data_IF_937639805667
#
_entry.id   IF_937639805667
#
_cell.length_a   1.000
_cell.length_b   1.000
_cell.length_c   1.000
_cell.angle_alpha   90.00
_cell.angle_beta   90.00
_cell.angle_gamma   90.00
#
_symmetry.space_group_name_H-M   'P 1'
#
loop_
_entity.id
_entity.type
_entity.pdbx_description
1 polymer ?
#
# COMPACT_ATOMS: atom_id res chain seq x y z
N UNK A 1 0.00 -56.39 8.74
CA UNK A 1 -0.57 -56.79 7.38
C UNK A 1 0.24 -55.88 5.93
N UNK A 2 1.35 -56.50 6.02
CA UNK A 2 1.56 -56.72 4.79
C UNK A 2 0.83 -56.68 3.69
N UNK A 3 0.99 -55.38 2.24
CA UNK A 3 2.07 -55.76 1.23
C UNK A 3 1.45 -53.98 0.39
N UNK A 4 2.56 -53.70 0.09
CA UNK A 4 2.56 -54.19 -1.63
C UNK A 4 4.10 -53.16 -2.24
N UNK A 5 4.79 -53.85 -2.47
CA UNK A 5 6.15 -53.50 -3.61
C UNK A 5 7.19 -51.97 -3.72
N UNK A 6 8.00 -52.64 -3.24
CA UNK A 6 9.15 -53.37 -3.29
C UNK A 6 9.35 -53.76 -5.28
N UNK A 7 10.23 -52.53 -6.04
CA UNK A 7 10.66 -52.69 -7.45
C UNK A 7 11.84 -52.17 -6.87
N UNK A 8 13.26 -52.24 -6.61
CA UNK A 8 14.64 -52.32 -6.57
C UNK A 8 15.46 -51.98 -8.13
N UNK A 9 15.98 -51.06 -8.45
CA UNK A 9 17.64 -50.83 -8.87
C UNK A 9 17.74 -51.58 -10.06
N UNK A 10 18.11 -51.32 -11.35
CA UNK A 10 19.68 -51.22 -11.75
C UNK A 10 19.52 -50.80 -12.96
N UNK A 11 21.04 -50.25 -13.78
CA UNK A 11 21.86 -50.29 -14.66
C UNK A 11 22.71 -49.62 -15.65
N UNK A 12 23.68 -48.99 -14.88
CA UNK A 12 24.32 -48.33 -15.88
C UNK A 12 25.24 -48.81 -17.08
N UNK A 13 24.96 -47.76 -18.56
CA UNK A 13 26.29 -48.33 -19.24
C UNK A 13 26.46 -47.66 -20.56
N UNK A 14 27.49 -46.63 -20.89
CA UNK A 14 27.39 -46.14 -22.34
C UNK A 14 26.62 -45.95 -23.82
N UNK A 15 27.00 -44.80 -24.31
CA UNK A 15 27.61 -44.41 -25.19
C UNK A 15 28.23 -42.82 -25.14
N UNK A 16 29.54 -43.07 -25.00
CA UNK A 16 30.82 -42.43 -25.83
C UNK A 16 30.53 -41.20 -26.86
N UNK A 17 30.98 -40.30 -26.84
CA UNK A 17 31.73 -39.00 -28.01
C UNK A 17 31.83 -37.86 -27.04
N UNK A 18 33.21 -37.52 -26.59
CA UNK A 18 34.02 -36.75 -27.55
C UNK A 18 33.81 -35.14 -27.63
N UNK A 19 34.76 -34.46 -26.46
CA UNK A 19 35.60 -33.43 -26.58
C UNK A 19 35.79 -32.28 -27.32
N UNK A 20 35.68 -31.32 -26.78
CA UNK A 20 36.75 -30.68 -26.05
C UNK A 20 37.62 -29.80 -26.75
N UNK A 21 37.53 -28.21 -27.29
CA UNK A 21 38.82 -27.68 -26.44
C UNK A 21 38.61 -26.33 -26.79
N UNK A 22 38.16 -24.97 -26.30
CA UNK A 22 39.39 -23.90 -25.81
C UNK A 22 39.64 -22.52 -26.73
N UNK A 23 39.56 -21.47 -25.94
CA UNK A 23 40.43 -20.32 -26.01
C UNK A 23 40.55 -19.36 -27.17
N UNK A 24 40.62 -18.61 -26.73
CA UNK A 24 41.18 -17.21 -27.23
C UNK A 24 41.11 -16.66 -28.57
N UNK A 25 41.16 -15.40 -28.97
CA UNK A 25 42.44 -14.20 -29.22
C UNK A 25 41.20 -13.44 -29.52
N UNK A 26 41.99 -11.68 -29.62
CA UNK A 26 41.52 -10.18 -28.99
C UNK A 26 41.37 -9.50 -29.86
N UNK A 27 41.07 -8.80 -29.92
CA UNK A 27 40.93 -7.13 -30.74
C UNK A 27 40.63 -6.54 -31.74
N UNK A 28 39.66 -5.66 -31.84
CA UNK A 28 39.63 -4.02 -32.87
C UNK A 28 38.52 -3.05 -32.54
N UNK A 29 38.51 -2.00 -32.09
CA UNK A 29 37.79 -0.98 -32.91
C UNK A 29 36.67 -0.64 -32.54
N UNK A 30 36.22 0.29 -31.71
CA UNK A 30 36.21 1.55 -31.70
C UNK A 30 34.59 2.16 -32.45
N UNK A 31 34.12 2.80 -32.41
CA UNK A 31 32.89 4.15 -32.29
C UNK A 31 31.96 3.66 -33.01
N UNK A 32 30.84 4.07 -32.10
CA UNK A 32 29.61 5.57 -32.69
C UNK A 32 28.79 5.80 -31.50
N UNK A 33 28.89 7.13 -30.87
CA UNK A 33 27.60 7.44 -30.43
C UNK A 33 26.81 8.08 -31.42
N UNK A 34 25.31 7.66 -31.03
CA UNK A 34 23.96 8.22 -31.40
C UNK A 34 23.41 8.79 -30.62
N UNK A 35 23.65 10.74 -31.24
CA UNK A 35 23.23 11.55 -30.28
C UNK A 35 21.39 11.44 -32.02
N UNK A 36 20.62 11.40 -31.07
CA UNK A 36 19.45 12.04 -31.52
C UNK A 36 18.73 13.45 -31.27
N UNK A 37 19.33 14.17 -31.87
CA UNK A 37 19.19 16.03 -31.78
C UNK A 37 17.69 16.14 -33.29
N UNK A 38 16.17 16.30 -32.58
CA UNK A 38 15.32 16.44 -33.67
C UNK A 38 15.15 17.87 -33.16
N UNK A 39 15.57 18.73 -33.69
CA UNK A 39 15.59 20.04 -34.16
C UNK A 39 14.55 20.02 -35.10
N UNK A 40 13.17 20.33 -34.58
CA UNK A 40 12.13 20.95 -35.90
C UNK A 40 11.75 22.48 -35.39
N UNK A 41 12.04 23.13 -36.72
CA UNK A 41 11.66 24.66 -36.76
C UNK A 41 10.18 25.20 -36.55
N UNK A 42 10.10 26.27 -36.08
CA UNK A 42 8.75 26.71 -35.92
C UNK A 42 8.70 28.08 -37.40
N UNK A 43 7.69 26.69 -38.24
CA UNK A 43 7.37 28.09 -39.53
C UNK A 43 6.07 28.92 -38.93
N UNK A 44 6.37 30.19 -38.42
CA UNK A 44 4.86 30.60 -38.84
C UNK A 44 3.94 30.95 -39.68
N UNK A 45 2.58 30.53 -40.49
CA UNK A 45 1.97 30.69 -41.49
C UNK A 45 0.59 30.50 -40.89
N UNK A 46 0.02 31.87 -40.61
CA UNK A 46 -1.32 32.64 -40.60
C UNK A 46 -2.65 31.91 -41.66
N UNK A 47 -3.29 31.39 -41.68
CA UNK A 47 -4.83 31.62 -42.75
C UNK A 47 -5.73 30.78 -41.72
N UNK A 48 -6.63 31.21 -40.85
CA UNK A 48 -7.98 31.12 -40.53
C UNK A 48 -8.52 29.60 -41.21
N UNK A 49 -9.31 29.18 -40.34
CA UNK A 49 -10.20 28.47 -40.80
C UNK A 49 -11.02 28.37 -39.20
N UNK A 50 -11.42 29.06 -38.64
CA UNK A 50 -12.66 28.59 -37.45
C UNK A 50 -13.58 27.75 -37.99
N UNK A 51 -13.57 26.46 -37.99
CA UNK A 51 -15.39 25.70 -37.95
C UNK A 51 -14.60 24.77 -37.03
N UNK A 52 -15.51 24.73 -36.12
CA UNK A 52 -16.28 23.57 -35.18
C UNK A 52 -16.04 22.84 -35.38
N UNK A 53 -15.53 22.26 -34.31
CA UNK A 53 -15.63 20.81 -33.84
C UNK A 53 -15.72 21.30 -31.90
N UNK A 54 -17.03 21.50 -31.50
CA UNK A 54 -17.79 21.40 -31.02
C UNK A 54 -19.15 20.78 -31.46
N UNK A 55 -18.89 19.44 -31.20
CA UNK A 55 -20.25 18.39 -31.75
C UNK A 55 -20.07 17.86 -30.43
N UNK A 56 -21.22 17.98 -29.63
CA UNK A 56 -22.15 16.76 -28.83
C UNK A 56 -21.40 15.68 -28.21
N UNK A 57 -20.52 16.27 -27.12
CA UNK A 57 -20.46 15.11 -26.02
C UNK A 57 -21.94 15.21 -24.95
N UNK A 58 -22.33 14.25 -24.88
CA UNK A 58 -23.70 14.37 -24.48
C UNK A 58 -23.12 15.37 -22.94
N UNK A 59 -24.36 16.21 -22.35
CA UNK A 59 -24.06 17.11 -21.53
C UNK A 59 -25.40 16.88 -20.31
N UNK A 60 -25.30 15.28 -20.41
CA UNK A 60 -26.10 14.53 -19.48
C UNK A 60 -25.37 14.52 -18.22
N UNK A 61 -23.88 13.77 -18.27
CA UNK A 61 -23.05 13.54 -16.90
C UNK A 61 -22.89 14.78 -16.19
N UNK A 62 -22.60 15.87 -16.79
CA UNK A 62 -21.72 17.10 -16.08
C UNK A 62 -22.34 17.74 -14.97
N UNK A 63 -23.70 17.79 -14.78
CA UNK A 63 -24.78 18.69 -14.22
C UNK A 63 -24.79 17.99 -12.58
N UNK A 64 -24.18 17.18 -12.28
CA UNK A 64 -23.70 16.50 -10.87
C UNK A 64 -22.65 17.05 -10.25
N UNK A 65 -21.74 17.80 -10.83
CA UNK A 65 -20.23 18.11 -10.46
C UNK A 65 -20.41 19.60 -10.22
N UNK A 66 -19.88 20.08 -9.24
CA UNK A 66 -20.18 21.30 -9.54
C UNK A 66 -18.23 21.71 -8.99
N UNK A 67 -17.46 23.03 -9.63
CA UNK A 67 -15.95 23.34 -9.72
C UNK A 67 -15.84 24.07 -7.89
N UNK A 68 -15.16 23.28 -7.16
CA UNK A 68 -14.69 24.19 -6.14
C UNK A 68 -14.08 25.62 -6.38
N UNK A 69 -14.14 26.66 -5.82
CA UNK A 69 -14.09 28.02 -5.82
C UNK A 69 -12.41 27.98 -5.36
N UNK A 70 -11.66 27.47 -4.26
CA UNK A 70 -10.68 27.45 -4.02
C UNK A 70 -9.94 25.98 -4.41
N UNK A 71 -9.04 26.06 -5.43
CA UNK A 71 -8.00 25.20 -5.75
C UNK A 71 -8.60 24.70 -7.00
N UNK A 72 -10.02 24.98 -7.32
CA UNK A 72 -10.07 24.50 -9.09
C UNK A 72 -10.97 23.20 -9.79
N UNK A 73 -10.80 22.34 -8.12
CA UNK A 73 -11.43 21.06 -8.31
C UNK A 73 -12.81 20.83 -8.56
N UNK A 74 -12.70 19.27 -8.52
CA UNK A 74 -14.64 19.18 -8.49
C UNK A 74 -15.50 18.52 -7.30
N UNK A 75 -16.79 18.89 -7.18
CA UNK A 75 -17.10 17.77 -6.02
C UNK A 75 -18.79 17.67 -6.83
N UNK A 76 -19.17 16.58 -6.00
CA UNK A 76 -20.82 16.14 -6.21
C UNK A 76 -21.72 17.26 -5.40
N UNK A 77 -22.86 17.22 -6.01
CA UNK A 77 -23.53 18.27 -5.74
C UNK A 77 -24.37 17.95 -4.16
N UNK A 78 -24.37 16.81 -3.93
CA UNK A 78 -24.72 16.06 -3.09
C UNK A 78 -23.42 15.96 -1.69
N UNK A 79 -22.58 16.27 -2.26
CA UNK A 79 -21.43 16.46 -1.50
C UNK A 79 -21.18 17.70 -0.25
N UNK A 80 -21.41 17.38 0.92
CA UNK A 80 -20.73 19.03 1.98
C UNK A 80 -19.73 19.49 2.09
N UNK A 81 -18.99 20.21 1.45
CA UNK A 81 -18.09 21.15 1.49
C UNK A 81 -18.48 22.49 2.38
N UNK A 82 -16.86 22.31 3.52
CA UNK A 82 -17.09 23.55 3.94
C UNK A 82 -16.49 24.80 3.18
N UNK A 83 -16.80 25.99 3.36
CA UNK A 83 -16.28 27.16 2.22
C UNK A 83 -15.02 27.35 2.51
N UNK A 84 -14.78 27.11 3.67
CA UNK A 84 -13.22 27.19 4.25
C UNK A 84 -11.72 26.04 3.24
N UNK A 85 -12.50 24.97 2.90
CA UNK A 85 -11.92 23.98 2.44
C UNK A 85 -11.23 24.36 0.79
N UNK A 86 -10.60 23.18 0.34
CA UNK A 86 -9.53 23.51 -0.77
C UNK A 86 -9.60 22.28 -1.42
N UNK A 87 -10.05 22.52 -2.52
CA UNK A 87 -9.58 21.05 -3.75
C UNK A 87 -9.09 21.23 -4.73
N UNK A 88 -8.25 21.35 -4.71
CA UNK A 88 -6.58 21.49 -6.09
C UNK A 88 -8.01 20.69 -7.20
N UNK A 89 -6.81 21.23 -8.37
CA UNK A 89 -7.43 21.32 -10.00
C UNK A 89 -7.03 19.41 -10.57
N UNK A 90 -7.55 19.26 -10.09
CA UNK A 90 -7.78 17.30 -10.84
C UNK A 90 -8.14 16.37 -9.67
N UNK A 91 -8.57 17.39 -8.47
CA UNK A 91 -9.29 16.43 -7.34
C UNK A 91 -10.53 16.33 -7.32
N UNK A 92 -11.10 14.86 -7.24
CA UNK A 92 -12.93 15.27 -7.31
C UNK A 92 -13.44 14.26 -6.12
N UNK A 93 -13.92 15.09 -5.59
CA UNK A 93 -15.15 14.84 -4.23
C UNK A 93 -16.50 14.18 -4.61
N UNK A 94 -16.66 12.78 -4.28
CA UNK A 94 -17.83 11.91 -4.58
C UNK A 94 -19.38 12.39 -3.96
N UNK A 95 -20.16 11.65 -4.52
CA UNK A 95 -21.56 12.12 -3.76
C UNK A 95 -21.65 11.96 -2.34
N UNK A 96 -22.39 12.43 -1.65
CA UNK A 96 -22.44 12.24 0.03
C UNK A 96 -21.25 12.44 0.88
N UNK A 97 -20.12 12.83 0.39
CA UNK A 97 -18.86 13.15 1.42
C UNK A 97 -18.67 14.28 1.86
N UNK A 98 -18.36 14.15 3.59
CA UNK A 98 -18.37 15.39 3.88
C UNK A 98 -16.75 15.66 4.12
N UNK A 99 -16.60 17.17 3.79
CA UNK A 99 -15.33 17.48 3.58
C UNK A 99 -15.22 19.01 4.68
N UNK A 100 -14.93 18.74 6.08
CA UNK A 100 -14.67 19.64 7.12
C UNK A 100 -13.91 21.07 6.44
N UNK A 101 -14.12 21.86 7.55
CA UNK A 101 -13.41 23.15 7.63
C UNK A 101 -12.05 23.59 7.11
N UNK A 102 -11.08 23.84 6.49
CA UNK A 102 -9.45 24.63 6.53
C UNK A 102 -9.30 23.14 6.11
N UNK A 103 -9.95 21.94 5.20
CA UNK A 103 -9.61 20.67 4.78
C UNK A 103 -8.80 20.91 3.72
N UNK A 104 -7.35 20.49 3.16
CA UNK A 104 -7.05 20.55 1.59
C UNK A 104 -7.06 19.35 1.19
N UNK A 105 -7.54 19.00 0.18
CA UNK A 105 -7.36 17.92 -0.95
C UNK A 105 -6.62 18.47 -2.08
N UNK A 106 -5.44 17.75 -2.14
CA UNK A 106 -4.40 17.83 -3.40
C UNK A 106 -4.82 17.46 -4.55
N UNK A 107 -4.13 18.07 -5.77
CA UNK A 107 -4.82 17.56 -7.14
C UNK A 107 -4.43 15.73 -7.22
N UNK A 108 -5.23 15.37 -8.35
CA UNK A 108 -5.24 14.06 -8.83
C UNK A 108 -6.09 13.38 -7.41
N UNK A 109 -6.36 13.86 -6.19
CA UNK A 109 -6.86 12.71 -5.39
C UNK A 109 -8.47 12.43 -5.71
N UNK A 110 -8.78 11.24 -4.83
CA UNK A 110 -10.35 10.94 -5.62
C UNK A 110 -10.77 10.66 -3.74
N UNK A 111 -11.60 11.37 -3.36
CA UNK A 111 -12.57 11.27 -2.52
C UNK A 111 -13.72 10.45 -2.76
N UNK A 112 -13.72 9.36 -2.57
CA UNK A 112 -15.16 8.39 -3.01
C UNK A 112 -16.43 8.95 -2.26
N UNK A 113 -17.45 7.86 -2.42
CA UNK A 113 -18.88 8.40 -2.14
C UNK A 113 -19.13 7.85 -0.37
N UNK A 114 -19.71 8.71 0.08
CA UNK A 114 -19.96 8.75 1.67
C UNK A 114 -18.62 8.64 2.68
N UNK A 115 -17.48 8.98 2.14
CA UNK A 115 -16.13 9.49 2.96
C UNK A 115 -16.44 10.77 3.96
N UNK A 116 -15.91 10.64 4.69
CA UNK A 116 -15.91 12.14 6.29
C UNK A 116 -14.53 12.29 6.06
N UNK A 117 -13.88 13.46 6.62
CA UNK A 117 -12.77 14.14 6.16
C UNK A 117 -12.92 15.40 7.21
N UNK A 118 -12.56 15.64 8.51
CA UNK A 118 -12.28 16.06 9.23
C UNK A 118 -11.77 17.39 9.12
N UNK A 119 -11.87 18.13 10.05
CA UNK A 119 -11.21 19.50 10.03
C UNK A 119 -9.96 19.40 9.93
N UNK A 120 -9.22 20.47 9.50
CA UNK A 120 -7.33 21.30 8.99
C UNK A 120 -6.93 19.69 8.56
N UNK A 121 -7.30 18.75 8.34
CA UNK A 121 -6.82 17.73 7.73
C UNK A 121 -6.12 18.13 6.06
N UNK A 122 -5.09 17.94 6.09
CA UNK A 122 -4.20 17.60 4.92
C UNK A 122 -4.13 16.59 3.95
N UNK A 123 -4.78 16.31 2.84
CA UNK A 123 -4.61 15.50 1.66
C UNK A 123 -3.72 15.62 0.71
N UNK A 124 -2.72 14.78 0.51
CA UNK A 124 -1.71 15.05 -0.75
C UNK A 124 -2.30 14.80 -2.08
N UNK A 125 -1.18 13.91 -2.54
CA UNK A 125 -1.95 14.21 -4.49
C UNK A 125 -1.85 12.69 -4.54
N UNK A 126 -3.04 12.83 -5.51
CA UNK A 126 -3.36 10.95 -6.20
C UNK A 126 -3.71 9.80 -4.86
N UNK A 127 -4.17 10.75 -4.25
CA UNK A 127 -4.58 10.00 -2.93
C UNK A 127 -5.88 9.56 -3.25
N UNK A 128 -6.36 7.83 -2.93
CA UNK A 128 -7.70 7.21 -3.64
C UNK A 128 -8.30 7.06 -2.11
N UNK A 129 -9.19 7.89 -1.49
CA UNK A 129 -10.01 7.48 -0.34
C UNK A 129 -11.47 6.61 -0.78
N UNK A 130 -11.71 5.40 -0.03
CA UNK A 130 -13.07 5.12 0.19
C UNK A 130 -13.57 4.30 1.35
N UNK A 131 -14.30 4.74 1.35
CA UNK A 131 -15.11 3.48 2.70
C UNK A 131 -14.48 3.74 3.79
N UNK A 132 -14.58 5.33 4.07
CA UNK A 132 -13.48 5.61 5.26
C UNK A 132 -14.13 7.10 5.82
N UNK A 133 -13.47 6.72 6.85
CA UNK A 133 -13.96 7.98 8.35
C UNK A 133 -12.29 8.89 8.61
N UNK A 134 -12.10 9.75 8.02
CA UNK A 134 -10.28 10.39 8.41
C UNK A 134 -11.01 11.57 9.40
N UNK A 135 -10.48 11.74 10.81
CA UNK A 135 -10.42 12.56 12.00
C UNK A 135 -9.63 13.98 11.64
N UNK A 136 -10.25 15.14 12.61
CA UNK A 136 -9.12 16.17 12.23
C UNK A 136 -7.98 16.13 12.68
N UNK A 137 -7.20 17.53 11.79
CA UNK A 137 -5.85 17.51 12.00
C UNK A 137 -4.47 16.39 11.91
N UNK A 138 -5.60 15.41 10.74
CA UNK A 138 -4.54 14.48 10.20
C UNK A 138 -3.93 14.85 8.86
N UNK A 139 -2.48 14.07 8.52
CA UNK A 139 -1.91 14.63 7.18
C UNK A 139 -1.64 12.95 6.72
N UNK A 140 -2.25 13.12 5.44
CA UNK A 140 -2.43 11.67 4.37
C UNK A 140 -1.34 12.32 3.48
N UNK A 141 -0.46 11.68 3.24
CA UNK A 141 1.01 12.07 1.92
C UNK A 141 0.42 11.56 0.72
N UNK A 142 1.25 11.73 -0.06
CA UNK A 142 1.11 11.22 -1.38
C UNK A 142 0.75 9.76 -1.87
N UNK A 143 -0.53 9.63 -2.70
CA UNK A 143 -0.32 7.89 -3.20
C UNK A 143 -1.03 6.93 -2.23
N UNK A 144 -1.43 7.75 -1.34
CA UNK A 144 -2.26 6.54 -0.25
C UNK A 144 -2.99 6.38 -0.26
N UNK A 145 -3.66 4.92 -0.30
CA UNK A 145 -5.14 4.10 -0.58
C UNK A 145 -5.43 4.20 0.66
N UNK A 146 -6.76 4.43 1.53
CA UNK A 146 -7.55 4.20 2.62
C UNK A 146 -9.03 3.51 1.94
N UNK A 147 -9.19 2.24 2.69
CA UNK A 147 -10.72 1.76 2.76
C UNK A 147 -10.84 1.15 1.27
N UNK A 148 -10.11 0.37 0.73
CA UNK A 148 -9.86 -0.74 -0.21
C UNK A 148 -10.73 -1.99 0.09
N UNK A 149 -11.30 -2.85 -0.30
CA UNK A 149 -11.26 -4.29 -0.31
C UNK A 149 -9.65 -4.91 0.08
N UNK A 150 -9.73 -5.69 1.35
CA UNK A 150 -8.39 -5.79 2.03
C UNK A 150 -8.65 -7.58 1.07
N UNK A 151 -7.71 -8.34 1.79
CA UNK A 151 -7.08 -10.08 0.96
C UNK A 151 -8.14 -10.90 1.50
N UNK A 152 -9.02 -10.77 1.23
CA UNK A 152 -10.20 -12.01 1.70
C UNK A 152 -10.64 -12.70 0.45
N UNK A 153 -9.99 -13.91 1.08
CA UNK A 153 -10.12 -14.39 -0.64
C UNK A 153 -10.44 -16.01 0.34
N UNK A 154 -11.54 -17.25 -0.35
CA UNK A 154 -11.96 -18.22 0.13
C UNK A 154 -11.74 -19.90 -0.73
N UNK A 155 -11.00 -20.60 -0.79
CA UNK A 155 -11.82 -21.96 -1.65
C UNK A 155 -13.28 -22.46 -1.35
N UNK A 156 -14.13 -22.19 -2.50
CA UNK A 156 -15.38 -22.81 -2.02
C UNK A 156 -15.24 -24.71 -2.22
N UNK A 157 -16.15 -25.12 -1.91
CA UNK A 157 -16.55 -26.56 -2.37
C UNK A 157 -15.74 -27.40 -3.40
N UNK A 158 -15.83 -26.16 -4.72
CA UNK A 158 -15.33 -27.15 -5.79
C UNK A 158 -13.99 -26.51 -6.20
N UNK A 159 -13.18 -26.07 -5.14
CA UNK A 159 -11.99 -25.72 -5.24
C UNK A 159 -11.41 -23.98 -6.31
N UNK A 160 -13.26 -23.54 -6.36
CA UNK A 160 -12.88 -22.08 -6.79
C UNK A 160 -12.69 -20.62 -6.11
N UNK A 161 -11.53 -20.11 -6.07
CA UNK A 161 -11.54 -18.70 -5.40
C UNK A 161 -12.37 -17.47 -5.33
N UNK A 162 -12.77 -17.50 -4.51
CA UNK A 162 -14.23 -16.28 -4.22
C UNK A 162 -13.55 -15.87 -3.60
N UNK A 163 -14.27 -14.35 -3.66
CA UNK A 163 -13.93 -13.06 -2.76
C UNK A 163 -14.92 -12.86 -1.71
N UNK A 164 -14.35 -12.89 -0.45
CA UNK A 164 -15.22 -12.28 0.92
C UNK A 164 -15.40 -11.05 0.36
N UNK A 165 -16.79 -11.05 0.77
CA UNK A 165 -17.01 -9.07 0.95
C UNK A 165 -16.64 -8.38 2.06
N UNK A 166 -16.14 -7.19 2.18
CA UNK A 166 -15.56 -6.23 2.76
C UNK A 166 -16.42 -5.52 2.73
N UNK A 167 -17.66 -5.42 3.30
CA UNK A 167 -18.68 -4.35 3.25
C UNK A 167 -18.93 -3.31 4.53
N UNK A 168 -17.73 -3.26 5.48
CA UNK A 168 -17.25 -1.98 6.57
C UNK A 168 -16.38 -0.95 6.46
N UNK A 169 -16.06 -0.01 7.21
CA UNK A 169 -14.95 1.09 7.36
C UNK A 169 -13.52 1.03 7.12
N UNK A 170 -12.69 1.68 7.34
CA UNK A 170 -11.18 2.16 8.02
C UNK A 170 -11.90 3.32 8.88
N UNK A 171 -11.58 3.48 10.02
CA UNK A 171 -11.75 4.77 10.75
C UNK A 171 -10.37 5.27 10.78
N UNK A 172 -9.96 6.75 10.80
CA UNK A 172 -8.62 7.09 11.43
C UNK A 172 -9.01 8.50 12.03
N UNK A 173 -7.99 7.86 13.13
CA UNK A 173 -8.61 9.18 14.54
C UNK A 173 -7.63 10.45 14.45
N UNK A 174 -8.05 11.43 14.73
CA UNK A 174 -7.49 12.56 15.07
C UNK A 174 -5.94 12.64 15.04
N UNK A 175 -5.15 13.81 14.53
CA UNK A 175 -3.32 14.24 14.03
C UNK A 175 -3.22 12.78 14.10
N UNK A 176 -3.87 11.93 13.01
CA UNK A 176 -2.87 10.97 12.68
C UNK A 176 -2.07 11.55 11.42
N UNK A 177 -0.64 10.72 11.33
CA UNK A 177 -0.09 10.99 9.77
C UNK A 177 0.34 9.99 9.30
N UNK A 178 0.01 10.11 8.03
CA UNK A 178 0.27 8.63 6.72
C UNK A 178 0.95 8.96 5.88
N UNK A 179 2.35 8.42 5.91
CA UNK A 179 3.35 8.44 4.56
C UNK A 179 3.03 8.12 3.41
N UNK A 180 3.75 8.23 2.43
CA UNK A 180 3.66 8.18 1.02
C UNK A 180 3.07 6.67 0.66
N UNK A 181 2.06 6.43 -0.16
CA UNK A 181 2.00 5.12 -0.78
C UNK A 181 1.82 4.05 -0.05
N UNK A 182 1.11 4.29 1.02
CA UNK A 182 0.89 3.39 2.26
C UNK A 182 -0.43 3.31 2.23
N UNK A 183 -0.69 2.07 2.73
CA UNK A 183 -2.14 1.65 2.07
C UNK A 183 -2.92 0.94 3.30
N UNK A 184 -4.28 1.31 3.52
CA UNK A 184 -5.17 0.78 5.16
C UNK A 184 -6.70 0.14 4.43
N UNK A 185 -6.66 -1.26 4.43
CA UNK A 185 -7.78 -2.01 3.63
C UNK A 185 -9.08 -1.82 4.88
N UNK A 186 -10.49 -1.81 4.15
CA UNK A 186 -11.44 -1.42 5.41
C UNK A 186 -11.46 -2.87 5.56
N UNK A 187 -12.86 -2.47 6.68
CA UNK A 187 -13.04 -4.11 7.17
C UNK A 187 -13.98 -4.72 6.41
N UNK A 188 -13.84 -6.28 7.25
CA UNK A 188 -15.15 -7.07 6.60
C UNK A 188 -16.10 -7.44 8.15
N UNK A 189 -15.53 -7.88 9.10
CA UNK A 189 -16.88 -8.26 10.54
C UNK A 189 -16.38 -7.03 11.53
N UNK A 190 -15.38 -6.60 11.56
CA UNK A 190 -15.28 -5.30 12.32
C UNK A 190 -14.51 -4.27 11.59
N UNK A 191 -14.64 -2.92 11.93
CA UNK A 191 -13.63 -1.85 11.06
C UNK A 191 -12.33 -2.31 11.18
N UNK A 192 -11.38 -1.52 10.27
CA UNK A 192 -9.88 -1.08 10.55
C UNK A 192 -10.13 0.13 11.24
N UNK A 193 -9.35 0.20 12.20
CA UNK A 193 -9.37 1.25 13.08
C UNK A 193 -8.05 1.56 13.41
N UNK A 194 -7.29 3.07 13.50
CA UNK A 194 -6.07 3.66 13.66
C UNK A 194 -6.33 4.79 14.84
N UNK A 195 -5.51 4.61 16.18
CA UNK A 195 -6.41 5.82 17.03
C UNK A 195 -5.53 6.88 17.09
N UNK A 196 -5.90 7.95 17.55
CA UNK A 196 -5.63 9.15 17.48
C UNK A 196 -3.96 9.38 17.82
N UNK A 197 -3.13 10.37 17.15
CA UNK A 197 -2.07 10.64 16.96
C UNK A 197 -0.81 9.98 16.98
N UNK A 198 -1.56 8.77 15.98
CA UNK A 198 -0.46 7.87 15.67
C UNK A 198 0.42 7.99 14.30
N UNK A 199 1.63 7.82 14.15
CA UNK A 199 2.30 8.17 12.84
C UNK A 199 2.73 6.99 12.12
N UNK A 200 2.54 6.63 10.85
CA UNK A 200 2.81 5.95 9.73
C UNK A 200 3.11 6.55 8.99
N UNK A 201 4.48 5.50 8.14
CA UNK A 201 5.59 5.81 7.56
C UNK A 201 5.25 5.41 6.13
N UNK A 202 5.86 5.84 4.97
CA UNK A 202 5.57 5.43 3.74
C UNK A 202 5.97 3.98 3.54
N UNK A 203 5.26 3.31 2.84
CA UNK A 203 4.83 2.01 2.26
C UNK A 203 4.50 1.12 3.38
N UNK A 204 3.65 1.66 4.25
CA UNK A 204 2.85 0.47 5.10
C UNK A 204 1.75 -0.27 4.82
N UNK A 205 1.86 -1.44 5.11
CA UNK A 205 0.53 -2.29 4.62
C UNK A 205 -0.10 -2.56 5.80
N UNK A 206 -1.48 -2.24 6.42
CA UNK A 206 -2.28 -2.42 7.19
C UNK A 206 -3.77 -3.47 6.47
N UNK A 207 -3.71 -4.39 6.65
CA UNK A 207 -4.55 -5.20 6.84
C UNK A 207 -6.05 -5.32 6.93
N UNK A 208 -7.15 -5.40 6.58
CA UNK A 208 -8.53 -5.71 7.13
C UNK A 208 -8.99 -5.94 8.43
N UNK A 209 -9.57 -5.41 8.95
CA UNK A 209 -9.65 -5.38 10.57
C UNK A 209 -8.51 -5.66 11.38
N UNK A 210 -7.47 -4.29 11.18
CA UNK A 210 -6.56 -3.95 11.96
C UNK A 210 -6.85 -3.07 13.00
N UNK A 211 -7.01 -3.27 14.47
CA UNK A 211 -7.15 -2.17 15.24
C UNK A 211 -5.70 -1.88 15.74
N UNK A 212 -5.28 -0.68 15.54
CA UNK A 212 -4.34 0.15 16.65
C UNK A 212 -4.79 1.21 16.92
N UNK A 213 -4.04 1.08 18.61
CA UNK A 213 -4.43 1.90 19.13
C UNK A 213 -3.74 3.36 19.43
N UNK A 214 -3.56 4.33 20.24
CA UNK A 214 -3.14 5.42 20.02
C UNK A 214 -1.42 6.02 19.80
N UNK A 215 -1.24 7.08 19.82
CA UNK A 215 0.12 7.12 19.72
C UNK A 215 1.36 6.03 19.17
N UNK A 216 1.00 5.77 18.23
CA UNK A 216 1.70 4.36 17.71
C UNK A 216 2.62 5.10 16.53
N UNK A 217 3.50 4.35 16.29
CA UNK A 217 4.82 4.27 15.54
C UNK A 217 5.09 3.32 14.88
N UNK A 218 5.00 3.57 13.53
CA UNK A 218 4.86 2.48 12.45
C UNK A 218 5.89 2.53 11.02
N UNK A 219 7.25 2.53 11.22
CA UNK A 219 8.38 2.87 10.72
C UNK A 219 8.35 2.35 8.68
N UNK A 220 8.99 2.90 7.91
CA UNK A 220 8.38 2.24 6.46
C UNK A 220 9.23 0.73 6.20
N UNK A 221 7.95 0.54 5.39
CA UNK A 221 7.56 -0.81 4.80
C UNK A 221 7.02 -1.86 6.02
N UNK A 222 6.78 -1.46 6.69
CA UNK A 222 6.28 -2.07 7.90
C UNK A 222 5.00 -2.94 7.24
N UNK A 223 4.22 -4.39 8.02
CA UNK A 223 3.13 -4.67 6.84
C UNK A 223 2.43 -5.46 8.02
N UNK A 224 1.28 -5.29 8.32
CA UNK A 224 0.68 -5.69 9.05
C UNK A 224 -0.89 -6.58 8.52
N UNK A 225 -1.05 -7.95 9.22
CA UNK A 225 -1.87 -8.98 8.01
C UNK A 225 -3.55 -8.56 9.20
N UNK A 226 -4.17 -9.49 8.78
CA UNK A 226 -5.59 -8.69 9.05
C UNK A 226 -5.57 -9.19 10.22
N UNK A 227 -6.86 -8.74 10.96
CA UNK A 227 -7.26 -9.27 12.16
C UNK A 227 -6.41 -8.83 13.53
N UNK A 228 -5.57 -8.44 13.18
CA UNK A 228 -4.55 -7.86 14.35
C UNK A 228 -4.67 -6.87 15.28
N UNK A 229 -4.73 -6.73 16.27
CA UNK A 229 -4.88 -5.95 17.27
C UNK A 229 -3.42 -5.14 18.27
N UNK A 230 -3.60 -3.96 18.20
CA UNK A 230 -2.26 -3.53 18.86
C UNK A 230 -2.80 -2.17 19.55
N UNK A 231 -2.04 -2.05 21.02
CA UNK A 231 -2.54 -1.35 21.79
C UNK A 231 -2.10 0.20 21.89
N UNK A 232 -1.84 0.90 22.62
CA UNK A 232 -1.08 2.28 22.71
C UNK A 232 0.31 2.22 22.73
N UNK A 233 0.86 3.20 21.94
CA UNK A 233 2.13 3.57 22.31
C UNK A 233 3.29 2.13 21.54
N UNK A 234 2.97 1.72 20.43
CA UNK A 234 3.43 0.35 20.21
C UNK A 234 4.38 1.01 18.90
N UNK A 235 5.59 0.59 18.94
CA UNK A 235 6.42 1.24 17.90
C UNK A 235 6.90 0.13 17.02
N UNK A 236 6.89 0.03 15.65
CA UNK A 236 7.06 -1.17 14.96
C UNK A 236 8.68 -0.49 14.03
N UNK A 237 9.54 -0.91 14.31
CA UNK A 237 10.78 -0.67 12.89
C UNK A 237 10.43 -1.00 12.18
N UNK A 238 11.54 -0.38 11.21
CA UNK A 238 11.15 -0.55 9.66
C UNK A 238 11.13 -2.09 9.15
N UNK A 239 10.36 -2.21 8.20
CA UNK A 239 10.29 -4.02 7.83
C UNK A 239 10.04 -4.62 8.98
N UNK A 240 9.25 -4.09 9.92
CA UNK A 240 8.83 -5.24 11.04
C UNK A 240 7.41 -6.32 10.10
N UNK A 241 7.30 -7.43 10.76
CA UNK A 241 5.72 -8.10 10.11
C UNK A 241 5.38 -8.61 11.02
N UNK A 242 3.74 -8.52 11.18
CA UNK A 242 2.82 -8.91 12.04
C UNK A 242 1.98 -9.77 11.15
N UNK A 243 1.90 -10.96 11.85
CA UNK A 243 1.40 -12.64 11.26
C UNK A 243 -0.46 -12.21 11.97
N UNK A 244 -1.49 -12.71 10.68
CA UNK A 244 -2.80 -12.36 11.08
C UNK A 244 -3.48 -13.00 12.38
N UNK A 245 -4.47 -12.23 13.39
CA UNK A 245 -5.36 -12.54 14.68
C UNK A 245 -3.67 -12.32 15.69
N UNK A 246 -3.25 -11.87 15.36
CA UNK A 246 -2.12 -11.71 16.84
C UNK A 246 -2.69 -10.55 17.69
N UNK A 247 -2.35 -9.93 18.77
CA UNK A 247 -2.33 -9.30 19.67
C UNK A 247 -0.77 -9.03 20.24
N UNK A 248 -1.39 -7.34 20.04
CA UNK A 248 0.38 -7.16 20.53
C UNK A 248 -0.37 -5.79 21.86
N UNK A 249 0.28 -6.26 23.22
CA UNK A 249 -0.18 -5.09 24.32
C UNK A 249 0.59 -3.65 24.48
N UNK A 250 0.11 -3.19 24.64
CA UNK A 250 0.99 -1.39 24.92
C UNK A 250 1.89 -1.50 25.36
N UNK A 251 2.60 -0.15 24.72
CA UNK A 251 3.86 0.05 25.23
C UNK A 251 5.40 -0.98 24.88
N UNK A 252 4.99 -1.84 23.27
CA UNK A 252 5.95 -2.75 22.70
C UNK A 252 6.57 -2.03 22.02
N UNK A 253 7.70 -2.41 21.84
CA UNK A 253 9.02 -1.68 20.58
C UNK A 253 9.57 -2.65 19.85
N UNK A 254 9.16 -3.08 18.71
CA UNK A 254 9.81 -4.16 17.56
C UNK A 254 10.87 -3.78 17.40
N UNK A 255 12.18 -3.99 17.14
CA UNK A 255 13.29 -3.91 16.15
C UNK A 255 12.84 -4.12 14.48
N UNK A 256 13.92 -3.72 13.80
CA UNK A 256 13.37 -3.34 12.51
C UNK A 256 14.01 -4.98 12.12
N UNK A 257 12.88 -5.36 11.26
CA UNK A 257 13.22 -6.45 10.32
C UNK A 257 12.39 -8.09 11.07
N UNK A 258 11.62 -7.77 12.33
CA UNK A 258 11.59 -8.46 13.13
C UNK A 258 9.76 -9.05 12.46
N UNK A 259 9.69 -9.84 13.02
CA UNK A 259 8.62 -10.83 12.65
C UNK A 259 7.70 -11.37 13.79
N UNK A 260 6.46 -10.64 14.35
CA UNK A 260 5.75 -11.22 14.79
C UNK A 260 4.33 -12.22 14.84
N UNK A 261 4.69 -13.14 15.55
CA UNK A 261 4.29 -14.72 14.92
C UNK A 261 3.31 -15.00 15.84
N UNK A 262 3.27 -15.00 17.30
CA UNK A 262 2.50 -14.92 18.29
C UNK A 262 2.21 -13.66 19.33
N UNK A 263 1.34 -13.63 19.51
CA UNK A 263 0.54 -12.82 20.92
C UNK A 263 2.35 -12.35 21.96
N UNK A 264 2.24 -10.60 21.68
CA UNK A 264 3.13 -10.04 22.70
C UNK A 264 2.10 -9.68 24.07
N UNK A 265 2.17 -10.51 25.35
CA UNK A 265 0.94 -10.09 26.39
C UNK A 265 2.00 -9.63 27.05
N UNK A 266 3.78 -8.59 26.65
CA UNK A 266 3.78 -8.16 28.07
C UNK A 266 4.51 -6.38 27.41
N UNK A 267 4.87 -5.62 28.02
CA UNK A 267 5.30 -4.03 27.24
C UNK A 267 6.93 -4.82 27.16
N UNK A 268 7.65 -4.04 26.34
CA UNK A 268 9.27 -3.53 26.52
C UNK A 268 9.39 -4.44 25.07
N UNK A 269 10.49 -4.57 24.84
CA UNK A 269 12.09 -4.27 23.69
C UNK A 269 11.49 -5.60 23.43
N UNK A 270 11.57 -5.97 21.94
CA UNK A 270 11.07 -7.79 21.37
C UNK A 270 12.29 -6.88 19.96
N UNK A 271 13.28 -8.28 19.79
CA UNK A 271 13.83 -8.30 18.38
C UNK A 271 14.41 -9.52 17.94
N UNK A 272 14.73 -9.52 16.61
CA UNK A 272 15.78 -10.53 15.99
C UNK A 272 15.74 -10.18 14.76
N UNK A 273 16.76 -10.78 14.10
CA UNK A 273 17.88 -9.91 12.62
C UNK A 273 18.65 -9.39 13.47
N UNK A 274 20.47 -9.58 13.51
CA UNK A 274 20.88 -8.22 11.91
C UNK A 274 21.75 -9.34 11.51
N UNK A 275 22.01 -8.71 10.41
CA UNK A 275 22.81 -9.15 9.46
C UNK A 275 24.48 -9.90 10.03
N UNK A 276 25.06 -10.64 10.10
CA UNK A 276 26.05 -11.25 10.54
C UNK A 276 26.83 -12.01 9.17
N UNK A 277 28.30 -11.82 9.58
CA UNK A 277 28.85 -12.70 8.69
C UNK A 277 28.65 -14.01 8.35
N UNK A 278 28.62 -14.19 6.52
CA UNK A 278 27.87 -15.42 5.88
C UNK A 278 28.57 -16.57 6.69
N UNK A 279 29.84 -17.00 7.23
CA UNK A 279 30.04 -18.32 7.87
C UNK A 279 29.90 -17.86 9.00
N UNK A 280 29.50 -17.03 9.99
CA UNK A 280 28.73 -17.02 11.65
C UNK A 280 27.69 -17.45 11.26
N UNK A 281 26.68 -17.24 10.32
CA UNK A 281 25.15 -17.30 9.81
C UNK A 281 25.27 -19.13 10.01
N UNK A 282 25.86 -19.12 8.44
CA UNK A 282 26.19 -20.50 8.58
C UNK A 282 26.18 -21.42 9.54
N UNK A 283 27.22 -20.97 9.90
CA UNK A 283 27.49 -22.10 11.71
C UNK A 283 26.49 -21.95 12.43
N UNK A 284 25.47 -20.55 12.48
CA UNK A 284 24.69 -20.81 13.66
C UNK A 284 23.10 -21.49 13.01
N UNK A 285 23.09 -21.64 11.86
CA UNK A 285 21.74 -22.22 11.57
C UNK A 285 22.40 -24.06 11.79
N UNK A 286 23.53 -24.45 11.05
CA UNK A 286 23.98 -25.72 11.21
C UNK A 286 23.84 -25.83 12.68
N UNK A 287 24.20 -25.05 13.42
CA UNK A 287 24.30 -25.84 15.23
C UNK A 287 22.96 -25.77 15.12
N UNK A 288 21.88 -24.98 15.04
CA UNK A 288 20.16 -24.93 15.57
C UNK A 288 19.64 -26.24 14.97
N UNK A 289 19.93 -26.53 13.83
CA UNK A 289 19.27 -27.91 13.30
C UNK A 289 19.64 -29.10 14.14
N UNK A 290 20.83 -29.29 14.59
CA UNK A 290 21.83 -30.53 15.49
C UNK A 290 21.25 -30.06 16.40
N UNK A 291 20.53 -29.16 17.27
CA UNK A 291 19.94 -29.34 18.54
C UNK A 291 18.52 -29.69 18.78
N UNK A 292 17.99 -28.93 17.51
CA UNK A 292 16.42 -29.56 17.51
C UNK A 292 16.05 -30.85 17.06
N UNK A 293 17.53 -31.98 17.05
CA UNK A 293 17.29 -33.84 16.97
C UNK A 293 17.08 -34.08 18.39
#
# INVERSE_FOLDING_TARGET
MTMHLKRLTNIISSISGKSSILDSHSSLRQKSILSFTTRHDFSTSSADTTRHIASDVEERGDREYLKCHKGGGMFHKSASIDPTASIDFGAVVHSGSFVGGNVHVGSGTVVGPNVTIGQSTKIGYNVALANCTIGDSCVIHHGVCIGQDGFGFFMDENGAVVKKPQALKAHIGNNVEIGANSCIDRGSWRDTAIGDHSKIDNLVQIGHNVVIGKCCMLCGQVGIAGSVTMGDYVTLGGRVGVRDHVTIVSKVRLAAASCVTKDITKPGDYGGFPAVPIREWRRQVASRSQTLK
#
